data_IF_952248712567
#
_entry.id   IF_952248712567
#
_cell.length_a   1.000
_cell.length_b   1.000
_cell.length_c   1.000
_cell.angle_alpha   90.00
_cell.angle_beta   90.00
_cell.angle_gamma   90.00
#
_symmetry.space_group_name_H-M   'P 1'
#
loop_
_entity.id
_entity.type
_entity.pdbx_description
1 polymer ?
#
# COMPACT_ATOMS: atom_id res chain seq x y z
N UNK A 1 52.53 -8.84 -57.56
CA UNK A 1 50.94 -8.65 -57.60
C UNK A 1 50.01 -7.77 -57.35
N UNK A 2 48.87 -7.55 -58.04
CA UNK A 2 48.64 -5.90 -57.94
C UNK A 2 47.34 -6.63 -56.99
N UNK A 3 47.35 -5.16 -56.15
CA UNK A 3 46.24 -4.93 -54.87
C UNK A 3 44.77 -4.74 -55.75
N UNK A 4 43.88 -5.64 -55.23
CA UNK A 4 42.69 -4.77 -56.36
C UNK A 4 41.81 -3.92 -55.85
N UNK A 5 41.41 -3.00 -56.14
CA UNK A 5 40.41 -1.92 -55.32
C UNK A 5 39.60 -2.08 -54.62
N UNK A 6 39.42 -1.45 -53.73
CA UNK A 6 38.28 -1.76 -52.52
C UNK A 6 37.00 -0.96 -52.87
N UNK A 7 36.06 -1.84 -52.90
CA UNK A 7 34.72 -1.31 -53.38
C UNK A 7 34.20 -0.56 -52.09
N UNK A 8 33.52 0.84 -52.09
CA UNK A 8 33.06 1.30 -50.73
C UNK A 8 31.34 0.55 -50.48
N UNK A 9 31.37 0.59 -49.22
CA UNK A 9 29.75 0.31 -49.49
C UNK A 9 28.84 0.99 -49.66
N UNK A 10 27.78 0.17 -50.19
CA UNK A 10 26.41 0.44 -50.57
C UNK A 10 25.56 1.37 -49.56
N UNK A 11 25.10 2.76 -49.70
CA UNK A 11 24.51 3.15 -48.56
C UNK A 11 22.70 2.99 -48.72
N UNK A 12 22.23 2.53 -47.31
CA UNK A 12 21.54 2.04 -47.15
C UNK A 12 19.77 2.77 -48.27
N UNK A 13 18.87 2.11 -48.70
CA UNK A 13 17.86 2.49 -49.16
C UNK A 13 16.99 3.54 -48.24
N UNK A 14 16.47 4.69 -48.17
CA UNK A 14 15.39 5.65 -47.68
C UNK A 14 14.11 4.76 -47.42
N UNK A 15 14.03 4.71 -45.83
CA UNK A 15 12.33 4.13 -45.74
C UNK A 15 11.52 5.30 -46.48
N UNK A 16 10.60 4.00 -46.88
CA UNK A 16 9.41 4.57 -47.42
C UNK A 16 8.37 5.38 -46.84
N UNK A 17 7.92 6.53 -47.48
CA UNK A 17 6.82 7.05 -46.41
C UNK A 17 5.26 6.07 -46.08
N UNK A 18 5.22 6.21 -44.34
CA UNK A 18 4.07 5.21 -44.11
C UNK A 18 2.82 6.17 -44.60
N UNK A 19 1.48 5.42 -44.72
CA UNK A 19 0.13 6.28 -45.19
C UNK A 19 -0.12 6.93 -43.74
N UNK A 20 -0.79 8.09 -44.44
CA UNK A 20 -1.18 8.91 -43.55
C UNK A 20 -2.94 8.30 -42.81
N UNK A 21 -2.76 8.11 -41.62
CA UNK A 21 -3.62 7.55 -40.94
C UNK A 21 -5.07 8.20 -40.93
N UNK A 22 -6.41 7.95 -42.00
CA UNK A 22 -7.66 8.69 -41.62
C UNK A 22 -7.53 9.15 -40.30
N UNK A 23 -8.51 9.90 -39.70
CA UNK A 23 -9.05 10.45 -38.48
C UNK A 23 -10.26 9.95 -38.46
N UNK A 24 -10.36 8.78 -37.02
CA UNK A 24 -11.75 8.84 -36.64
C UNK A 24 -12.71 8.95 -37.22
N UNK A 25 -14.15 8.86 -37.73
CA UNK A 25 -15.39 9.90 -37.95
C UNK A 25 -16.35 9.51 -36.69
N UNK A 26 -16.34 10.61 -36.39
CA UNK A 26 -17.39 11.30 -35.37
C UNK A 26 -18.54 10.28 -35.87
N UNK A 27 -19.03 9.16 -34.74
CA UNK A 27 -20.75 8.42 -34.73
C UNK A 27 -21.66 9.70 -33.81
N UNK A 28 -22.96 10.12 -34.43
CA UNK A 28 -23.66 10.70 -33.79
C UNK A 28 -24.81 9.88 -32.75
N UNK A 29 -24.25 10.42 -31.15
CA UNK A 29 -24.93 9.67 -30.12
C UNK A 29 -26.18 10.38 -30.25
N UNK A 30 -27.25 9.68 -30.39
CA UNK A 30 -28.48 10.10 -29.33
C UNK A 30 -28.46 11.15 -28.55
N UNK A 31 -29.44 12.07 -28.25
CA UNK A 31 -29.60 13.45 -27.17
C UNK A 31 -30.18 12.11 -25.99
N UNK A 32 -29.73 12.94 -24.93
CA UNK A 32 -29.67 12.56 -23.60
C UNK A 32 -31.76 12.84 -23.56
N UNK A 33 -32.25 11.47 -22.87
CA UNK A 33 -33.32 12.05 -22.48
C UNK A 33 -33.88 12.64 -21.13
N UNK A 34 -34.05 13.75 -20.94
CA UNK A 34 -34.55 14.14 -20.11
C UNK A 34 -35.10 13.49 -19.10
N UNK A 35 -34.79 13.79 -17.17
CA UNK A 35 -34.69 13.46 -16.49
C UNK A 35 -36.14 13.80 -15.97
N UNK A 36 -37.08 12.41 -15.99
CA UNK A 36 -38.28 12.80 -15.47
C UNK A 36 -38.55 12.65 -13.41
N UNK A 37 -39.37 13.16 -13.17
CA UNK A 37 -39.96 13.73 -11.73
C UNK A 37 -39.25 12.73 -10.31
N UNK A 38 -39.52 13.65 -9.58
CA UNK A 38 -38.72 12.01 -8.30
C UNK A 38 -39.47 11.26 -8.16
N UNK A 39 -38.94 10.77 -7.74
CA UNK A 39 -39.31 9.24 -7.09
C UNK A 39 -38.89 9.44 -5.34
N UNK A 40 -40.34 9.71 -4.42
CA UNK A 40 -39.98 9.45 -3.06
C UNK A 40 -39.26 8.73 -2.80
N UNK A 41 -38.28 8.99 -1.76
CA UNK A 41 -37.21 7.70 -1.43
C UNK A 41 -37.90 6.67 -0.36
N UNK A 42 -37.51 5.15 -0.50
CA UNK A 42 -38.26 4.28 -0.17
C UNK A 42 -37.88 4.24 1.76
N UNK A 43 -38.92 4.01 2.19
CA UNK A 43 -38.81 3.90 3.61
C UNK A 43 -37.88 2.60 4.28
N UNK A 44 -36.75 3.06 5.26
CA UNK A 44 -36.05 2.56 5.46
C UNK A 44 -36.39 1.49 6.04
N UNK A 45 -36.49 0.28 6.30
CA UNK A 45 -37.25 -0.57 7.28
C UNK A 45 -36.23 -0.80 8.31
N UNK A 46 -36.91 -0.65 9.77
CA UNK A 46 -36.24 -0.65 10.96
C UNK A 46 -35.07 -1.27 11.21
N UNK A 47 -33.95 -0.26 12.28
CA UNK A 47 -32.44 -1.58 12.07
C UNK A 47 -33.26 -2.16 12.92
N UNK A 48 -32.57 -4.00 12.20
CA UNK A 48 -32.44 -4.98 13.08
C UNK A 48 -31.19 -5.10 13.75
N UNK A 49 -31.97 -4.78 15.45
CA UNK A 49 -30.70 -5.16 15.95
C UNK A 49 -29.12 -5.74 16.13
N UNK A 50 -28.30 -5.31 15.51
CA UNK A 50 -27.09 -5.41 15.43
C UNK A 50 -26.61 -6.45 16.68
N UNK A 51 -26.60 -7.46 16.88
CA UNK A 51 -25.76 -7.81 18.12
C UNK A 51 -24.28 -7.14 18.86
N UNK A 52 -24.36 -7.16 20.10
CA UNK A 52 -23.28 -6.50 20.45
C UNK A 52 -22.15 -7.56 20.04
N UNK A 53 -21.10 -6.57 19.33
CA UNK A 53 -19.63 -7.57 18.66
C UNK A 53 -18.86 -7.42 20.29
N UNK A 54 -18.68 -9.32 20.31
CA UNK A 54 -17.66 -9.46 21.42
C UNK A 54 -16.40 -8.47 21.09
N UNK A 55 -15.86 -8.55 22.74
CA UNK A 55 -15.24 -7.88 22.56
C UNK A 55 -13.74 -8.52 22.39
N UNK A 56 -12.38 -7.59 21.45
CA UNK A 56 -11.39 -8.36 20.72
C UNK A 56 -10.76 -9.72 22.13
N UNK A 57 -10.61 -11.10 21.65
CA UNK A 57 -9.89 -11.98 22.33
C UNK A 57 -8.78 -11.02 22.49
N UNK A 58 -8.53 -11.12 24.05
CA UNK A 58 -7.30 -11.18 24.84
C UNK A 58 -6.33 -11.63 24.43
N UNK A 59 -5.32 -11.42 24.01
CA UNK A 59 -3.92 -11.66 23.41
C UNK A 59 -4.20 -13.37 24.33
N UNK A 60 -3.65 -14.37 23.75
CA UNK A 60 -3.58 -15.18 24.33
C UNK A 60 -2.38 -15.36 25.43
N UNK A 61 -2.27 -15.73 26.91
CA UNK A 61 -1.20 -15.63 27.54
C UNK A 61 0.00 -16.39 27.24
N UNK A 62 0.87 -15.17 26.72
CA UNK A 62 2.48 -15.65 25.96
C UNK A 62 2.22 -16.95 26.86
N UNK A 63 2.83 -17.88 26.30
CA UNK A 63 3.19 -19.16 26.38
C UNK A 63 4.74 -19.52 26.68
N UNK A 64 5.22 -19.35 27.54
CA UNK A 64 6.23 -18.34 28.11
C UNK A 64 7.39 -19.42 28.03
N UNK A 65 8.23 -19.60 26.85
CA UNK A 65 9.35 -19.80 26.35
C UNK A 65 9.76 -18.59 26.73
N UNK A 66 9.68 -18.16 28.25
CA UNK A 66 10.51 -16.95 28.83
C UNK A 66 12.16 -17.80 28.88
N UNK A 67 12.94 -16.82 28.49
CA UNK A 67 13.96 -16.78 29.23
C UNK A 67 13.52 -15.69 29.93
N UNK A 68 13.67 -16.07 31.48
CA UNK A 68 12.58 -15.64 32.31
C UNK A 68 13.36 -13.63 32.75
N UNK A 69 13.72 -13.07 31.66
CA UNK A 69 14.54 -12.28 31.27
C UNK A 69 14.16 -11.16 30.29
N UNK A 70 13.02 -11.55 29.45
CA UNK A 70 12.85 -11.44 28.24
C UNK A 70 12.50 -9.97 27.59
N UNK A 71 12.76 -9.39 27.38
CA UNK A 71 13.05 -7.93 26.92
C UNK A 71 12.55 -7.78 25.32
N UNK A 72 12.22 -9.10 24.70
CA UNK A 72 12.05 -9.09 23.74
C UNK A 72 10.73 -9.81 23.41
N UNK A 73 10.01 -9.42 22.20
CA UNK A 73 8.57 -9.55 22.05
C UNK A 73 8.51 -9.71 20.33
N UNK A 74 8.48 -11.34 20.18
CA UNK A 74 8.60 -11.91 19.14
C UNK A 74 7.34 -12.05 18.54
N UNK A 75 6.66 -11.49 17.39
CA UNK A 75 5.42 -11.29 16.79
C UNK A 75 5.07 -12.68 16.86
N UNK A 76 5.85 -13.64 16.26
CA UNK A 76 5.30 -15.49 16.24
C UNK A 76 4.34 -15.27 17.82
N UNK A 77 4.97 -15.15 18.81
CA UNK A 77 4.56 -15.15 20.17
C UNK A 77 3.28 -14.69 20.11
N UNK A 78 2.88 -14.34 19.32
CA UNK A 78 1.50 -13.36 18.82
C UNK A 78 0.53 -13.85 18.11
N UNK A 79 1.09 -14.56 17.39
CA UNK A 79 0.47 -15.43 16.44
C UNK A 79 0.59 -15.05 14.76
N UNK A 80 1.61 -14.33 14.67
CA UNK A 80 2.03 -13.89 13.06
C UNK A 80 2.40 -15.47 12.37
N UNK A 81 2.21 -15.50 11.47
CA UNK A 81 2.33 -16.25 10.79
C UNK A 81 4.13 -16.26 10.04
N UNK A 82 4.46 -15.55 9.66
CA UNK A 82 5.70 -15.21 8.55
C UNK A 82 5.76 -15.73 7.82
N UNK A 83 4.28 -16.38 7.08
CA UNK A 83 4.32 -16.77 5.37
C UNK A 83 4.78 -15.83 4.48
N UNK A 84 3.77 -14.97 4.65
CA UNK A 84 4.15 -14.01 3.18
C UNK A 84 2.34 -13.89 2.73
N UNK A 85 2.12 -15.23 2.72
CA UNK A 85 0.34 -15.23 2.30
C UNK A 85 -0.41 -14.54 3.23
N UNK A 86 -0.11 -14.84 4.92
CA UNK A 86 -1.05 -14.64 5.72
C UNK A 86 -1.90 -13.03 6.74
N UNK A 87 -2.55 -12.37 6.93
CA UNK A 87 -2.56 -11.11 7.39
C UNK A 87 -1.95 -11.29 8.87
N UNK A 88 -0.77 -10.84 9.20
CA UNK A 88 -0.28 -10.59 10.48
C UNK A 88 -0.38 -9.42 11.15
N UNK A 89 -1.30 -8.46 10.94
CA UNK A 89 -1.55 -7.18 11.60
C UNK A 89 -1.75 -7.25 12.75
N UNK A 90 -2.43 -8.51 13.46
CA UNK A 90 -3.71 -8.73 14.47
C UNK A 90 -2.26 -9.16 15.34
N UNK A 91 -0.92 -9.93 15.38
CA UNK A 91 -0.12 -10.43 15.52
C UNK A 91 0.79 -9.45 15.80
N UNK A 92 1.03 -8.52 15.11
CA UNK A 92 1.85 -7.14 15.62
C UNK A 92 1.65 -6.27 16.30
N UNK A 93 0.30 -5.55 15.99
CA UNK A 93 -0.05 -4.99 17.00
C UNK A 93 0.03 -5.63 17.93
N UNK A 94 -0.33 -6.46 18.44
CA UNK A 94 -0.78 -7.61 19.91
C UNK A 94 0.94 -7.39 20.42
N UNK A 95 1.88 -7.88 19.92
CA UNK A 95 3.26 -7.43 20.46
C UNK A 95 3.96 -6.69 20.69
N UNK A 96 3.30 -5.28 19.67
CA UNK A 96 3.60 -3.63 20.04
C UNK A 96 3.18 -3.18 21.32
N UNK A 97 1.58 -3.89 21.22
CA UNK A 97 0.93 -3.71 22.65
C UNK A 97 1.38 -4.21 23.77
N UNK A 98 1.97 -5.59 23.59
CA UNK A 98 2.79 -5.78 24.49
C UNK A 98 4.50 -5.19 25.37
N UNK A 99 4.94 -5.23 24.10
CA UNK A 99 6.12 -4.45 24.35
C UNK A 99 5.94 -2.72 24.93
N UNK A 100 5.07 -2.03 24.53
CA UNK A 100 4.58 -0.65 24.72
C UNK A 100 4.45 -0.48 26.79
N UNK A 101 3.79 -1.70 26.51
CA UNK A 101 2.77 -1.64 28.26
C UNK A 101 4.16 -3.04 29.12
N UNK A 102 4.96 -3.16 28.67
CA UNK A 102 5.72 -3.43 29.52
C UNK A 102 6.30 -2.77 30.57
N UNK A 103 6.95 -3.42 31.57
CA UNK A 103 7.97 -2.39 32.22
C UNK A 103 9.31 -2.77 32.33
N UNK A 104 9.59 -3.81 31.03
CA UNK A 104 11.21 -3.16 30.88
C UNK A 104 11.42 -1.90 30.59
N UNK A 105 12.85 -1.76 30.60
CA UNK A 105 13.76 -0.43 30.27
C UNK A 105 13.95 -0.29 29.05
N UNK A 106 14.06 -1.15 28.16
CA UNK A 106 14.47 -1.50 26.80
C UNK A 106 13.71 -3.06 25.96
N UNK A 107 12.25 -2.80 25.83
CA UNK A 107 11.55 -3.62 25.50
C UNK A 107 12.15 -3.47 23.85
N UNK A 108 12.14 -5.01 23.08
CA UNK A 108 12.43 -4.80 21.77
C UNK A 108 10.63 -5.62 21.21
N UNK A 109 10.37 -5.05 20.22
CA UNK A 109 9.24 -6.05 19.49
C UNK A 109 10.46 -6.65 18.51
N UNK A 110 9.88 -7.77 18.12
CA UNK A 110 10.95 -8.89 16.88
C UNK A 110 10.06 -8.84 15.86
N UNK A 111 10.51 -8.91 14.31
CA UNK A 111 10.26 -9.44 13.66
C UNK A 111 11.01 -10.40 13.19
N UNK A 112 10.71 -11.54 13.24
CA UNK A 112 12.34 -12.91 12.61
C UNK A 112 12.22 -12.69 11.70
N UNK A 113 14.25 -12.58 10.86
CA UNK A 113 14.72 -12.90 9.93
C UNK A 113 14.15 -14.25 8.83
N UNK A 114 13.99 -14.90 9.40
CA UNK A 114 13.66 -16.13 8.54
C UNK A 114 11.96 -15.63 7.98
N UNK A 115 11.18 -14.96 8.42
CA UNK A 115 9.78 -14.97 8.44
C UNK A 115 9.64 -13.48 7.18
N UNK A 116 8.55 -13.96 6.42
CA UNK A 116 7.98 -12.75 5.39
C UNK A 116 6.29 -12.37 6.58
N UNK A 117 5.89 -11.18 7.12
CA UNK A 117 5.10 -10.84 7.68
C UNK A 117 4.27 -9.70 7.07
N UNK A 118 3.14 -10.00 6.51
CA UNK A 118 2.21 -9.37 5.47
C UNK A 118 1.07 -8.71 6.90
N UNK A 119 1.42 -7.45 6.26
CA UNK A 119 0.59 -6.42 7.10
C UNK A 119 -0.27 -5.17 6.28
N UNK A 120 -1.34 -4.95 6.56
CA UNK A 120 -2.11 -4.28 6.24
C UNK A 120 -2.11 -2.80 7.33
N UNK A 121 -3.03 -1.55 6.69
CA UNK A 121 -2.75 -0.36 6.95
C UNK A 121 -2.68 -0.48 9.32
N UNK A 122 -1.59 0.36 9.43
CA UNK A 122 -1.73 0.42 11.30
C UNK A 122 -0.87 1.18 11.77
N UNK A 123 -1.51 1.06 13.33
CA UNK A 123 -1.18 2.71 13.94
C UNK A 123 -0.50 1.51 15.03
N UNK A 124 0.66 1.87 15.61
CA UNK A 124 1.40 1.75 16.53
C UNK A 124 1.46 2.78 17.51
N UNK A 125 0.01 2.43 18.46
CA UNK A 125 0.12 3.19 19.70
C UNK A 125 0.55 3.71 20.70
N UNK A 126 1.17 4.48 21.08
CA UNK A 126 1.73 4.95 22.54
C UNK A 126 0.70 5.57 23.07
N UNK A 127 0.36 6.00 24.30
CA UNK A 127 2.14 6.34 24.98
C UNK A 127 2.98 4.74 25.66
N UNK A 128 4.31 4.41 25.65
CA UNK A 128 4.72 3.43 26.07
C UNK A 128 5.45 3.99 27.56
N UNK A 129 5.63 2.77 28.54
CA UNK A 129 6.51 3.16 29.71
C UNK A 129 7.61 3.44 29.39
N UNK A 130 8.36 2.96 28.21
CA UNK A 130 9.80 3.15 28.05
C UNK A 130 9.63 2.86 26.67
N UNK A 131 10.98 3.56 26.14
CA UNK A 131 11.42 3.71 24.61
C UNK A 131 11.52 2.26 24.43
N UNK A 132 10.62 2.22 23.02
CA UNK A 132 10.46 0.60 22.07
C UNK A 132 11.58 0.59 21.15
N UNK A 133 12.08 -0.38 20.97
CA UNK A 133 12.75 -0.69 19.62
C UNK A 133 11.89 -1.39 19.31
N UNK A 134 11.82 -1.42 17.71
CA UNK A 134 10.97 -2.31 16.39
C UNK A 134 11.73 -2.33 15.73
N UNK A 135 12.42 -4.18 15.84
CA UNK A 135 13.64 -4.91 15.39
C UNK A 135 13.03 -5.43 14.18
N UNK A 136 13.48 -5.08 13.12
CA UNK A 136 12.63 -5.93 11.77
C UNK A 136 13.92 -6.40 11.19
N UNK A 137 14.14 -7.94 11.18
CA UNK A 137 15.23 -8.88 10.78
C UNK A 137 14.84 -9.58 9.76
N UNK A 138 13.49 -9.69 9.39
CA UNK A 138 13.04 -10.08 8.67
C UNK A 138 12.30 -9.51 7.23
N UNK A 139 11.38 -9.57 6.68
CA UNK A 139 10.72 -8.72 5.67
C UNK A 139 9.12 -8.78 6.25
N UNK A 140 8.80 -6.82 6.02
CA UNK A 140 7.34 -6.43 6.13
C UNK A 140 7.01 -6.03 4.75
N UNK A 141 5.69 -6.71 4.50
CA UNK A 141 5.39 -6.45 3.21
C UNK A 141 3.84 -5.87 3.35
N UNK A 142 3.00 -5.39 2.72
CA UNK A 142 1.55 -4.63 2.45
C UNK A 142 1.29 -6.00 1.90
N UNK A 143 -0.28 -5.86 1.83
CA UNK A 143 -1.10 -6.84 0.65
C UNK A 143 -0.28 -6.63 -1.20
N UNK A 144 -0.93 -7.46 -1.74
CA UNK A 144 -0.55 -7.08 -3.01
C UNK A 144 -0.94 -6.18 -3.69
N UNK A 145 -1.02 -4.78 -3.70
CA UNK A 145 -1.89 -3.41 -4.45
C UNK A 145 -2.64 -3.13 -3.92
N UNK A 146 -3.35 -2.12 -4.39
CA UNK A 146 -5.03 -1.22 -4.08
C UNK A 146 -5.95 -2.03 -4.49
N UNK A 147 -5.94 -3.09 -4.75
CA UNK A 147 -7.06 -4.11 -5.23
C UNK A 147 -7.55 -4.86 -4.07
N UNK A 148 -6.21 -5.66 -2.95
CA UNK A 148 -6.48 -6.20 -2.07
C UNK A 148 -6.31 -5.71 -0.75
N UNK A 149 -5.82 -4.25 -1.01
CA UNK A 149 -6.24 -3.95 0.37
C UNK A 149 -7.60 -3.72 0.93
N UNK A 150 -7.65 -3.90 2.35
CA UNK A 150 -8.74 -3.93 3.04
C UNK A 150 -9.66 -2.45 2.85
N UNK A 151 -11.09 -2.38 2.47
CA UNK A 151 -12.21 -1.58 2.26
C UNK A 151 -12.00 -0.98 3.89
N UNK A 152 -11.94 -1.30 4.96
CA UNK A 152 -12.08 -0.92 5.83
C UNK A 152 -10.88 0.10 6.87
N UNK A 153 -9.69 0.02 5.99
CA UNK A 153 -8.41 0.84 6.19
C UNK A 153 -8.12 1.64 5.45
N UNK A 154 -7.09 2.84 6.01
CA UNK A 154 -6.76 3.78 5.20
C UNK A 154 -5.66 3.48 4.34
N UNK A 155 -6.29 4.03 2.58
CA UNK A 155 -5.38 4.06 1.61
C UNK A 155 -4.05 4.99 1.36
N UNK A 156 -4.40 5.93 2.74
CA UNK A 156 -3.27 6.70 2.13
C UNK A 156 -2.03 6.36 3.31
N UNK A 157 -2.18 5.69 4.25
CA UNK A 157 -1.31 5.39 5.35
C UNK A 157 -1.01 3.79 5.45
N UNK A 158 0.25 3.48 5.58
CA UNK A 158 0.24 1.68 5.97
C UNK A 158 0.89 1.36 7.10
N UNK A 159 2.23 2.31 7.46
CA UNK A 159 2.51 2.20 8.83
C UNK A 159 2.62 3.40 9.81
N UNK A 160 2.10 3.54 10.95
CA UNK A 160 2.07 4.46 11.47
C UNK A 160 2.30 4.59 12.80
N UNK A 161 3.78 5.32 13.05
CA UNK A 161 3.90 5.63 14.49
C UNK A 161 3.02 6.11 15.35
N UNK A 162 2.31 6.74 16.38
CA UNK A 162 1.39 7.44 17.21
C UNK A 162 2.16 7.65 18.77
N UNK A 163 2.66 8.87 18.60
CA UNK A 163 2.86 9.17 20.72
C UNK A 163 4.13 7.79 20.48
N UNK A 164 4.86 7.30 19.94
CA UNK A 164 5.73 6.16 20.24
C UNK A 164 7.15 7.02 20.79
N UNK A 165 7.17 7.68 21.74
CA UNK A 165 8.68 8.54 22.17
C UNK A 165 9.36 8.02 22.64
N UNK A 166 10.59 8.26 21.76
CA UNK A 166 11.84 7.74 22.08
C UNK A 166 11.96 6.64 21.54
N UNK A 167 11.16 5.98 20.38
CA UNK A 167 11.31 4.79 19.77
C UNK A 167 12.27 4.33 18.85
N UNK A 168 13.10 3.56 19.14
CA UNK A 168 13.91 3.47 17.70
C UNK A 168 13.25 2.33 16.25
N UNK A 169 13.65 2.27 15.49
CA UNK A 169 13.69 1.25 14.20
C UNK A 169 15.26 1.03 14.17
N UNK A 170 14.88 -0.75 14.15
CA UNK A 170 16.05 -1.42 13.47
C UNK A 170 15.84 -2.38 12.79
N UNK A 171 17.52 -3.22 12.82
CA UNK A 171 17.86 -4.83 12.57
C UNK A 171 18.15 -4.67 10.79
N UNK A 172 17.94 -5.62 10.42
CA UNK A 172 18.96 -5.78 9.04
C UNK A 172 17.93 -6.14 8.09
N UNK A 173 16.53 -6.45 8.05
CA UNK A 173 15.68 -6.75 7.57
C UNK A 173 15.28 -5.73 6.38
N UNK A 174 13.70 -6.02 5.80
CA UNK A 174 13.22 -5.38 4.49
C UNK A 174 12.24 -4.79 5.23
N UNK A 175 11.63 -3.35 5.17
CA UNK A 175 10.15 -3.42 5.19
C UNK A 175 10.16 -2.83 2.92
N UNK A 176 8.94 -4.19 2.73
CA UNK A 176 8.80 -3.63 1.25
C UNK A 176 7.65 -3.02 0.81
N UNK A 177 7.54 -2.47 0.36
CA UNK A 177 6.55 -1.24 0.04
C UNK A 177 5.78 -1.97 -1.28
N UNK A 178 5.85 -2.47 -1.84
CA UNK A 178 5.29 -2.95 -3.04
C UNK A 178 4.14 -1.75 -3.34
N UNK A 179 5.05 -0.39 -4.21
CA UNK A 179 4.17 0.61 -4.86
C UNK A 179 3.77 0.75 -5.76
N UNK A 180 4.15 -0.29 -6.96
CA UNK A 180 4.12 0.25 -8.36
C UNK A 180 2.69 0.28 -9.04
N UNK A 181 1.98 -0.69 -8.17
CA UNK A 181 0.65 -0.92 -8.40
C UNK A 181 -0.16 0.46 -7.74
N UNK A 182 0.43 1.72 -6.58
CA UNK A 182 -0.61 2.37 -5.92
C UNK A 182 -0.10 3.57 -7.04
N UNK A 183 1.51 3.67 -7.37
CA UNK A 183 1.71 4.82 -8.60
C UNK A 183 0.81 4.50 -9.86
N UNK A 184 0.58 3.78 -9.98
CA UNK A 184 -0.16 3.58 -11.58
C UNK A 184 -1.31 3.11 -11.55
N UNK A 185 -2.19 4.22 -10.46
CA UNK A 185 -3.46 4.23 -10.57
C UNK A 185 -3.58 5.33 -11.18
N UNK A 186 -5.13 5.45 -11.80
CA UNK A 186 -4.75 6.27 -12.75
C UNK A 186 -5.35 7.98 -11.53
N UNK A 187 -4.21 8.96 -12.08
CA UNK A 187 -4.44 10.33 -11.75
C UNK A 187 -6.25 10.36 -11.91
N UNK A 188 -6.26 10.89 -10.91
CA UNK A 188 -8.31 11.00 -10.75
C UNK A 188 -8.09 12.73 -11.35
N UNK A 189 -9.82 12.60 -12.52
CA UNK A 189 -9.15 13.82 -13.58
C UNK A 189 -9.65 14.84 -12.55
N UNK A 190 -8.68 16.21 -12.34
CA UNK A 190 -8.78 17.29 -12.22
C UNK A 190 -10.60 17.62 -12.27
N UNK A 191 -11.12 18.23 -11.66
CA UNK A 191 -12.55 18.54 -11.91
C UNK A 191 -11.31 20.16 -12.52
N UNK A 192 -11.76 19.99 -13.82
CA UNK A 192 -11.73 21.20 -14.77
C UNK A 192 -12.92 21.43 -14.76
N UNK A 193 -13.07 22.67 -13.63
CA UNK A 193 -14.56 23.59 -14.05
C UNK A 193 -13.81 24.18 -15.29
N UNK A 194 -14.83 23.58 -16.21
CA UNK A 194 -15.54 24.48 -17.72
C UNK A 194 -14.39 24.19 -18.49
N UNK A 195 -14.95 23.86 -19.51
CA UNK A 195 -14.42 23.52 -21.04
C UNK A 195 -13.59 24.68 -21.92
N UNK A 196 -12.70 24.12 -21.92
CA UNK A 196 -11.46 24.73 -23.24
C UNK A 196 -11.77 24.08 -24.52
N UNK A 197 -12.31 24.65 -25.62
CA UNK A 197 -13.02 23.75 -26.76
C UNK A 197 -11.72 23.68 -27.80
N UNK A 198 -10.50 24.00 -27.60
CA UNK A 198 -9.45 24.16 -28.47
C UNK A 198 -8.03 23.72 -27.96
N UNK A 199 -8.02 23.30 -27.08
CA UNK A 199 -6.65 22.35 -26.70
C UNK A 199 -6.94 20.93 -26.56
N UNK A 200 -6.19 20.24 -28.07
CA UNK A 200 -6.26 18.68 -27.64
C UNK A 200 -5.13 18.12 -26.27
N UNK A 201 -5.96 16.66 -26.04
CA UNK A 201 -5.64 16.49 -24.75
C UNK A 201 -3.94 15.83 -24.91
N UNK A 202 -3.24 16.70 -24.19
CA UNK A 202 -1.80 15.95 -24.17
C UNK A 202 -1.99 15.13 -22.97
N UNK A 203 -1.53 13.44 -23.40
CA UNK A 203 -1.21 12.61 -22.81
C UNK A 203 -0.87 12.95 -21.31
N UNK A 204 -1.60 12.64 -20.09
CA UNK A 204 -1.46 13.12 -18.96
C UNK A 204 -0.13 11.98 -18.49
N UNK A 205 0.66 12.93 -18.80
CA UNK A 205 2.18 12.44 -18.15
C UNK A 205 2.15 12.82 -16.56
N UNK A 206 1.86 12.41 -15.46
CA UNK A 206 2.17 12.65 -13.96
C UNK A 206 3.23 13.16 -13.87
N UNK A 207 3.33 14.52 -14.13
CA UNK A 207 5.00 15.45 -14.10
C UNK A 207 5.04 15.83 -12.66
N UNK A 208 6.10 14.56 -11.64
CA UNK A 208 6.96 15.10 -10.62
C UNK A 208 7.44 16.68 -10.29
N UNK A 209 6.51 17.46 -9.78
CA UNK A 209 7.51 18.75 -9.55
C UNK A 209 8.24 18.61 -8.52
N UNK A 210 9.51 18.38 -8.54
CA UNK A 210 10.55 18.27 -7.93
C UNK A 210 10.54 19.59 -7.34
N UNK A 211 10.63 20.06 -5.95
CA UNK A 211 10.24 21.15 -5.13
C UNK A 211 11.77 21.28 -4.31
N UNK A 212 12.48 21.99 -4.87
CA UNK A 212 13.56 22.17 -4.01
C UNK A 212 13.02 23.27 -2.73
#
# INVERSE_FOLDING_TARGET
MVKPPRLAPAKPPAPSPLPAAQPPRCSTANPPVAPTASAKPPAYPPAAASKPIPPPPLPPAANNSSSAWGNVFDVRAFGASGSGSGNDTRALRAAWKAACSSNSTTPTLLVPSDGVFTISSTIFAGPCKSAVTFQIDGVLMPPDGPASWPASDSRKQWIVFYKANGMTLAGEGTIEGNGEEWWDLPCKPHRVRTYCPWLHPVRGICSWYDSS
#
